data_IF_409979819457
#
_entry.id   IF_409979819457
#
_cell.length_a   1.000
_cell.length_b   1.000
_cell.length_c   1.000
_cell.angle_alpha   90.00
_cell.angle_beta   90.00
_cell.angle_gamma   90.00
#
_symmetry.space_group_name_H-M   'P 1'
#
loop_
_entity.id
_entity.type
_entity.pdbx_description
1 polymer ?
#
# COMPACT_ATOMS: atom_id res chain seq x y z
N UNK A 1 -12.82 -0.08 -21.27
CA UNK A 1 -11.41 0.58 -20.99
C UNK A 1 -11.29 1.00 -19.89
N UNK A 2 -10.64 -0.27 -18.87
CA UNK A 2 -10.78 0.40 -17.33
C UNK A 2 -9.66 -0.01 -16.74
N UNK A 3 -8.11 -0.27 -17.49
CA UNK A 3 -7.09 -0.23 -17.12
C UNK A 3 -6.55 1.06 -16.95
N UNK A 4 -6.98 2.19 -18.05
CA UNK A 4 -6.48 3.25 -18.08
C UNK A 4 -6.66 4.37 -16.66
N UNK A 5 -7.99 3.57 -16.12
CA UNK A 5 -8.23 4.78 -14.82
C UNK A 5 -7.15 4.42 -13.98
N UNK A 6 -6.32 3.89 -13.94
CA UNK A 6 -5.21 3.52 -12.95
C UNK A 6 -4.14 4.24 -13.06
N UNK A 7 -3.81 4.28 -14.50
CA UNK A 7 -2.58 4.66 -15.08
C UNK A 7 -2.85 6.46 -15.66
N UNK A 8 -3.91 6.70 -15.67
CA UNK A 8 -4.27 8.21 -16.51
C UNK A 8 -3.57 8.89 -15.02
N UNK A 9 -2.77 9.87 -15.34
CA UNK A 9 -2.58 11.27 -14.16
C UNK A 9 -1.49 10.89 -13.40
N UNK A 10 -1.20 11.91 -12.25
CA UNK A 10 -0.70 11.94 -10.94
C UNK A 10 -1.17 10.75 -10.05
N UNK A 11 -2.17 9.76 -10.12
CA UNK A 11 -2.87 8.89 -9.28
C UNK A 11 -2.40 7.72 -8.60
N UNK A 12 -1.03 7.11 -8.86
CA UNK A 12 0.04 6.48 -8.24
C UNK A 12 0.76 7.22 -6.99
N UNK A 13 0.94 8.46 -7.65
CA UNK A 13 1.69 9.13 -6.75
C UNK A 13 1.16 9.59 -5.70
N UNK A 14 -0.22 10.37 -6.13
CA UNK A 14 -0.47 11.14 -4.92
C UNK A 14 -1.58 9.84 -4.23
N UNK A 15 -1.76 8.81 -4.66
CA UNK A 15 -1.94 7.22 -3.74
C UNK A 15 -0.85 7.06 -2.93
N UNK A 16 0.70 6.80 -3.34
CA UNK A 16 1.53 6.61 -2.85
C UNK A 16 1.72 7.52 -1.34
N UNK A 17 1.76 9.15 -1.25
CA UNK A 17 1.61 10.35 -0.42
C UNK A 17 0.45 9.79 0.72
N UNK A 18 -0.48 9.64 -0.04
CA UNK A 18 -1.89 9.09 1.19
C UNK A 18 -1.69 8.17 2.21
N UNK A 19 -0.91 6.92 1.43
CA UNK A 19 -0.64 5.77 1.75
C UNK A 19 0.11 5.69 2.53
N UNK A 20 1.47 6.76 2.55
CA UNK A 20 2.61 6.98 3.63
C UNK A 20 1.96 7.62 5.05
N UNK A 21 1.00 8.73 4.79
CA UNK A 21 0.55 9.30 5.60
C UNK A 21 -0.70 8.51 6.42
N UNK A 22 -1.48 7.66 5.95
CA UNK A 22 -2.27 7.03 6.61
C UNK A 22 -1.38 5.57 7.12
N UNK A 23 -0.71 4.85 6.68
CA UNK A 23 0.38 4.00 7.30
C UNK A 23 1.10 4.82 8.29
N UNK A 24 1.66 5.75 8.05
CA UNK A 24 2.61 6.21 9.38
C UNK A 24 1.77 6.52 10.46
N UNK A 25 0.55 7.20 10.08
CA UNK A 25 -0.51 7.58 11.58
C UNK A 25 -0.85 6.25 11.97
N UNK A 26 -1.44 4.83 11.55
CA UNK A 26 -1.64 3.69 11.70
C UNK A 26 -0.36 3.48 12.89
N UNK A 27 1.15 2.95 11.78
CA UNK A 27 1.53 2.87 12.66
C UNK A 27 2.22 2.90 14.06
N UNK A 28 1.84 4.71 14.15
CA UNK A 28 1.87 5.37 15.10
C UNK A 28 0.92 4.62 16.53
N UNK A 29 -0.43 5.07 15.95
CA UNK A 29 -1.43 4.46 16.88
C UNK A 29 -1.32 3.03 17.24
N UNK A 30 -0.78 2.45 16.70
CA UNK A 30 -0.25 1.01 17.24
C UNK A 30 1.06 0.53 17.49
N UNK A 31 1.21 1.70 18.64
CA UNK A 31 2.88 1.59 19.07
C UNK A 31 3.66 0.94 18.58
N UNK A 32 3.89 0.95 16.61
CA UNK A 32 5.10 0.53 16.57
C UNK A 32 6.02 1.54 16.68
N UNK A 33 5.98 2.92 16.87
CA UNK A 33 7.04 3.41 16.98
C UNK A 33 6.40 4.88 17.27
N UNK A 34 7.29 5.59 17.46
CA UNK A 34 6.94 6.80 17.51
C UNK A 34 7.25 7.96 16.63
N UNK A 35 6.20 9.27 16.64
CA UNK A 35 5.15 9.24 14.96
C UNK A 35 6.69 9.60 14.03
N UNK A 36 7.30 10.31 14.31
CA UNK A 36 8.92 10.33 13.41
C UNK A 36 9.37 9.21 12.98
N UNK A 37 9.06 8.13 14.10
CA UNK A 37 9.68 6.83 13.14
C UNK A 37 8.86 5.79 12.27
N UNK A 38 7.64 6.12 12.48
CA UNK A 38 6.32 5.71 12.26
C UNK A 38 6.56 5.89 10.72
N UNK A 39 6.32 7.84 10.56
CA UNK A 39 6.63 8.14 9.39
C UNK A 39 7.15 7.87 8.28
N UNK A 40 8.92 7.44 8.87
CA UNK A 40 10.33 7.13 8.24
C UNK A 40 9.94 5.77 7.71
N UNK A 41 9.68 4.81 8.91
CA UNK A 41 9.61 3.56 8.57
C UNK A 41 8.77 3.10 7.72
N UNK A 42 7.28 4.21 7.53
CA UNK A 42 6.05 4.14 6.48
C UNK A 42 6.81 4.25 5.16
N UNK A 43 7.27 5.49 4.99
CA UNK A 43 8.03 5.80 3.48
C UNK A 43 8.91 4.75 2.78
N UNK A 44 9.90 4.07 3.61
CA UNK A 44 10.75 2.93 3.35
C UNK A 44 10.07 1.74 3.17
N UNK A 45 8.85 1.73 3.51
CA UNK A 45 7.95 0.10 3.12
C UNK A 45 7.18 0.40 2.14
N UNK A 46 6.42 1.88 2.03
CA UNK A 46 5.86 1.85 0.72
C UNK A 46 6.82 2.27 -0.35
N UNK A 47 7.95 2.41 -0.26
CA UNK A 47 8.53 3.04 -1.37
C UNK A 47 9.29 1.54 -1.69
N UNK A 48 10.10 0.55 -0.97
CA UNK A 48 9.93 -0.84 -1.55
C UNK A 48 8.49 -1.47 -1.83
N UNK A 49 7.45 -1.82 -1.10
CA UNK A 49 6.27 -1.77 -1.98
C UNK A 49 5.84 -1.27 -3.09
N UNK A 50 6.32 0.06 -4.25
CA UNK A 50 5.47 0.76 -4.93
C UNK A 50 7.19 -0.09 -6.31
N UNK A 51 8.05 -0.34 -5.67
CA UNK A 51 9.50 -0.71 -6.58
C UNK A 51 9.19 -2.38 -7.20
N UNK A 52 8.33 -3.48 -6.09
CA UNK A 52 7.98 -4.07 -6.53
C UNK A 52 6.79 -4.38 -7.19
N UNK A 53 5.80 -3.69 -6.63
CA UNK A 53 4.48 -3.66 -7.47
C UNK A 53 4.66 -3.03 -9.12
N UNK A 54 5.59 -2.28 -9.34
CA UNK A 54 6.26 -1.41 -10.54
C UNK A 54 6.62 -2.72 -11.26
N UNK A 55 7.54 -3.65 -10.69
CA UNK A 55 8.17 -4.53 -11.39
C UNK A 55 7.22 -5.89 -11.47
N UNK A 56 6.10 -5.97 -10.64
CA UNK A 56 4.97 -7.06 -11.49
C UNK A 56 3.68 -6.33 -11.77
N UNK A 57 4.08 -5.32 -12.42
CA UNK A 57 3.03 -4.11 -12.96
C UNK A 57 2.31 -4.71 -13.79
N UNK A 58 3.20 -5.28 -14.91
CA UNK A 58 2.06 -6.41 -16.27
C UNK A 58 1.88 -7.23 -15.47
N UNK A 59 1.91 -8.47 -14.74
CA UNK A 59 1.25 -9.64 -14.34
C UNK A 59 -0.23 -8.84 -13.42
N UNK A 60 -0.08 -7.68 -12.72
CA UNK A 60 -0.92 -7.34 -11.75
C UNK A 60 -1.99 -6.74 -12.62
N UNK A 61 -1.52 -6.22 -13.58
CA UNK A 61 -2.74 -5.27 -14.81
C UNK A 61 -3.46 -6.64 -15.71
N UNK A 62 -2.48 -8.05 -15.98
CA UNK A 62 -3.04 -9.08 -16.74
C UNK A 62 -4.24 -9.65 -16.53
N UNK A 63 -5.00 -9.10 -14.81
CA UNK A 63 -5.61 -9.39 -14.59
C UNK A 63 -6.86 -8.56 -15.31
N UNK A 64 -7.18 -7.64 -16.09
CA UNK A 64 -7.87 -7.32 -17.02
C UNK A 64 -9.07 -6.14 -16.19
N UNK A 65 -8.89 -6.49 -15.15
CA UNK A 65 -10.55 -6.09 -13.72
C UNK A 65 -9.44 -5.26 -13.35
N UNK A 66 -9.97 -4.05 -13.46
CA UNK A 66 -9.10 -2.90 -11.87
C UNK A 66 -9.47 -2.95 -10.09
N UNK A 67 -10.21 -3.48 -9.83
CA UNK A 67 -10.53 -3.86 -8.95
C UNK A 67 -9.72 -5.53 -8.03
N UNK A 68 -9.54 -6.02 -9.23
CA UNK A 68 -8.76 -7.27 -8.97
C UNK A 68 -7.05 -6.96 -9.09
N UNK A 69 -7.02 -5.90 -9.67
CA UNK A 69 -5.21 -5.36 -9.89
C UNK A 69 -5.22 -4.99 -8.54
N UNK A 70 -6.31 -4.26 -8.05
CA UNK A 70 -6.32 -2.96 -7.08
C UNK A 70 -5.76 -4.53 -5.74
N UNK A 71 -6.27 -5.78 -5.76
CA UNK A 71 -6.24 -6.58 -4.72
C UNK A 71 -5.18 -7.24 -4.88
N UNK A 72 -4.42 -7.55 -5.92
CA UNK A 72 -3.65 -8.44 -6.15
C UNK A 72 -2.28 -7.08 -5.56
N UNK A 73 -2.46 -5.68 -6.05
CA UNK A 73 -1.61 -4.78 -5.42
C UNK A 73 -1.01 -4.55 -3.74
N UNK A 74 -2.50 -4.63 -3.22
CA UNK A 74 -2.59 -4.53 -2.02
C UNK A 74 -2.45 -6.30 -1.52
N UNK A 75 -1.62 -7.33 -1.63
CA UNK A 75 -1.29 -8.58 -0.82
C UNK A 75 0.07 -8.36 -1.57
N UNK A 76 0.28 -7.97 -2.49
CA UNK A 76 2.10 -8.23 -2.68
C UNK A 76 2.35 -6.95 -1.79
N UNK A 77 1.71 -5.57 -1.46
CA UNK A 77 2.31 -4.48 -0.64
C UNK A 77 2.35 -5.09 0.99
N UNK A 78 1.41 -5.72 1.54
CA UNK A 78 1.11 -6.69 2.44
C UNK A 78 2.46 -7.31 2.81
N UNK A 79 2.73 -8.31 1.65
CA UNK A 79 3.40 -9.09 1.82
C UNK A 79 4.86 -8.53 1.62
N UNK A 80 5.61 -6.98 0.80
CA UNK A 80 6.71 -6.50 0.82
C UNK A 80 6.70 -5.84 2.37
N UNK A 81 6.25 -4.87 2.72
CA UNK A 81 5.96 -4.49 3.89
C UNK A 81 6.16 -5.00 5.23
N UNK A 82 4.84 -6.04 5.64
CA UNK A 82 5.48 -6.53 6.71
C UNK A 82 7.02 -7.45 6.74
N UNK A 83 7.45 -7.80 5.65
CA UNK A 83 9.35 -8.27 5.71
C UNK A 83 9.82 -6.83 5.54
N UNK A 84 9.72 -5.82 5.04
CA UNK A 84 10.59 -4.39 5.26
C UNK A 84 10.11 -4.11 6.69
N UNK A 85 9.07 -4.12 7.53
CA UNK A 85 8.56 -3.41 8.84
C UNK A 85 9.78 -4.70 9.67
N UNK A 86 9.84 -5.77 9.64
CA UNK A 86 10.51 -7.22 10.01
C UNK A 86 11.66 -6.57 9.91
N UNK A 87 12.34 -6.59 8.90
CA UNK A 87 14.00 -5.90 8.87
C UNK A 87 14.30 -4.69 9.69
N UNK A 88 13.60 -3.59 9.62
CA UNK A 88 13.94 -2.69 10.12
C UNK A 88 13.59 -2.30 11.85
N UNK A 89 12.45 -3.10 11.93
CA UNK A 89 12.83 -3.17 13.61
C UNK A 89 12.90 -4.48 14.38
N UNK A 90 13.34 -5.41 13.78
CA UNK A 90 13.81 -6.83 14.20
C UNK A 90 12.28 -7.21 15.35
N UNK A 91 11.20 -6.64 15.11
CA UNK A 91 10.08 -7.31 15.97
C UNK A 91 9.66 -8.69 15.64
N UNK A 92 8.88 -9.37 16.16
CA UNK A 92 8.30 -10.24 15.96
C UNK A 92 7.30 -10.43 13.93
N UNK A 93 7.90 -11.41 13.34
CA UNK A 93 7.35 -11.47 11.69
C UNK A 93 5.79 -11.44 12.42
N UNK A 94 4.83 -11.91 13.28
CA UNK A 94 3.34 -11.77 13.61
C UNK A 94 2.94 -10.00 14.06
N UNK A 95 3.99 -9.52 14.74
CA UNK A 95 3.77 -8.00 15.06
C UNK A 95 3.71 -7.24 13.63
N UNK A 96 4.94 -7.40 12.65
CA UNK A 96 5.12 -7.12 11.57
C UNK A 96 3.89 -7.12 10.32
N UNK A 97 3.79 -7.98 10.41
CA UNK A 97 3.04 -8.57 9.09
C UNK A 97 1.45 -8.00 9.68
N UNK A 98 0.79 -7.86 10.86
CA UNK A 98 -0.25 -7.15 11.43
C UNK A 98 -0.38 -5.96 11.43
N UNK A 99 0.76 -5.22 11.75
CA UNK A 99 0.76 -3.69 11.33
C UNK A 99 0.46 -3.63 9.74
N UNK A 100 1.37 -3.77 9.08
CA UNK A 100 1.34 -4.22 7.63
C UNK A 100 0.11 -4.23 7.30
N UNK A 101 -0.48 -5.00 7.84
CA UNK A 101 -1.89 -5.27 7.16
C UNK A 101 -2.73 -4.38 7.45
N UNK A 102 -2.90 -3.84 8.54
CA UNK A 102 -3.70 -2.88 9.18
C UNK A 102 -3.36 -1.60 8.04
N UNK A 103 -2.18 -1.30 8.30
CA UNK A 103 -2.17 -0.31 7.42
C UNK A 103 -2.66 -0.01 5.91
N UNK A 104 -2.30 -1.16 5.17
CA UNK A 104 -2.48 -1.02 3.76
C UNK A 104 -4.11 -1.23 3.39
N UNK A 105 -4.61 -1.80 4.40
CA UNK A 105 -5.99 -2.45 4.40
C UNK A 105 -6.34 -0.97 4.25
N UNK A 106 -6.45 -0.04 5.27
CA UNK A 106 -6.73 1.78 5.35
C UNK A 106 -6.34 2.17 4.21
N UNK A 107 -5.29 2.39 3.57
CA UNK A 107 -4.65 2.64 2.28
C UNK A 107 -5.50 2.23 1.22
N UNK A 108 -5.44 1.23 0.82
CA UNK A 108 -6.16 0.58 -0.45
C UNK A 108 -7.78 0.56 -0.02
N UNK A 109 -8.28 0.66 0.87
CA UNK A 109 -9.98 1.10 1.07
C UNK A 109 -9.74 2.26 0.39
N UNK A 110 -9.02 3.65 0.76
CA UNK A 110 -8.91 4.84 0.01
C UNK A 110 -8.94 4.66 -1.74
N UNK A 111 -7.62 3.66 -2.12
CA UNK A 111 -7.84 3.39 -3.79
C UNK A 111 -9.10 2.79 -4.20
N UNK A 112 -9.90 1.75 -3.55
CA UNK A 112 -11.00 1.21 -3.51
C UNK A 112 -12.02 2.39 -4.11
N UNK A 113 -12.28 2.95 -2.75
CA UNK A 113 -13.01 4.00 -2.86
C UNK A 113 -13.05 5.27 -4.24
N UNK A 114 -11.57 5.42 -4.27
CA UNK A 114 -11.18 6.71 -5.50
C UNK A 114 -12.14 5.86 -6.64
N UNK A 115 -11.34 4.44 -6.82
CA UNK A 115 -12.18 3.81 -8.57
C UNK A 115 -13.25 2.97 -8.60
N UNK A 116 -14.04 3.12 -7.19
CA UNK A 116 -15.57 3.10 -7.31
C UNK A 116 -16.15 4.46 -7.48
N UNK A 117 -15.97 5.48 -7.23
CA UNK A 117 -16.31 6.93 -7.58
C UNK A 117 -16.65 6.91 -9.23
N UNK A 118 -15.58 6.48 -9.96
CA UNK A 118 -15.60 6.91 -10.97
C UNK A 118 -16.52 5.63 -11.96
N UNK A 119 -16.32 4.20 -11.39
CA UNK A 119 -17.39 3.46 -11.38
C UNK A 119 -18.82 3.86 -11.78
N UNK A 120 -19.41 4.55 -10.79
CA UNK A 120 -21.10 4.58 -10.52
C UNK A 120 -21.21 5.77 -11.75
N UNK A 121 -20.05 7.02 -11.92
CA UNK A 121 -20.61 8.05 -13.09
C UNK A 121 -20.33 7.39 -14.58
#
# INVERSE_FOLDING_TARGET
MPATILLIGYFPFIFTVIAIVIEGVIFFQMKWAGLKGAMRDAVIANLAALVVVALLSQLILGFGHVFASLLAALIVSIIVEGFVLFMLRQRSLKASYRVALIGNAAAFLFAYMYVASFAIL
#
